data_IF_506166634562
#
_entry.id   IF_506166634562
#
_cell.length_a   1.000
_cell.length_b   1.000
_cell.length_c   1.000
_cell.angle_alpha   90.00
_cell.angle_beta   90.00
_cell.angle_gamma   90.00
#
_symmetry.space_group_name_H-M   'P 1'
#
loop_
_entity.id
_entity.type
_entity.pdbx_description
1 polymer ?
#
# COMPACT_ATOMS: atom_id res chain seq x y z
N UNK A 1 -27.30 6.38 11.76
CA UNK A 1 -26.25 5.40 12.70
C UNK A 1 -25.15 5.57 11.56
N UNK A 2 -23.74 6.30 11.61
CA UNK A 2 -22.85 6.20 10.92
C UNK A 2 -21.98 5.56 11.01
N UNK A 3 -21.48 3.99 10.45
CA UNK A 3 -21.09 2.80 10.94
C UNK A 3 -19.21 3.70 10.40
N UNK A 4 -18.75 4.12 10.97
CA UNK A 4 -17.43 4.76 11.16
C UNK A 4 -16.32 3.06 10.76
N UNK A 5 -16.46 1.98 10.85
CA UNK A 5 -15.64 1.29 10.69
C UNK A 5 -15.99 0.77 9.24
N UNK A 6 -17.16 0.37 8.10
CA UNK A 6 -17.46 0.78 7.03
C UNK A 6 -16.65 1.86 6.49
N UNK A 7 -16.78 2.91 7.07
CA UNK A 7 -16.33 3.76 6.14
C UNK A 7 -14.33 3.76 6.21
N UNK A 8 -14.34 3.44 7.19
CA UNK A 8 -12.51 3.22 7.42
C UNK A 8 -12.45 1.99 6.27
N UNK A 9 -12.69 0.91 6.20
CA UNK A 9 -12.47 -0.30 5.85
C UNK A 9 -12.61 -0.08 4.40
N UNK A 10 -13.76 0.57 3.85
CA UNK A 10 -13.73 1.11 2.50
C UNK A 10 -12.53 1.77 2.07
N UNK A 11 -12.68 2.96 2.77
CA UNK A 11 -11.31 3.79 2.35
C UNK A 11 -9.65 3.06 2.31
N UNK A 12 -9.70 2.19 3.35
CA UNK A 12 -8.54 1.18 2.83
C UNK A 12 -8.30 0.28 1.69
N UNK A 13 -9.63 -0.44 1.48
CA UNK A 13 -9.61 -0.90 0.35
C UNK A 13 -9.76 -0.14 -0.82
N UNK A 14 -10.28 0.91 -0.95
CA UNK A 14 -9.85 1.66 -2.30
C UNK A 14 -8.27 2.62 -2.16
N UNK A 15 -7.78 2.45 -0.95
CA UNK A 15 -6.31 3.52 -1.07
C UNK A 15 -5.47 1.96 -1.62
N UNK A 16 -5.51 0.84 -1.35
CA UNK A 16 -4.74 -0.22 -1.45
C UNK A 16 -5.76 -0.76 -3.22
N UNK A 17 -6.51 -0.46 -3.49
CA UNK A 17 -6.85 -0.75 -5.10
C UNK A 17 -6.35 0.00 -5.84
N UNK A 18 -5.92 1.48 -5.05
CA UNK A 18 -5.26 2.44 -6.19
C UNK A 18 -3.79 2.44 -6.20
N UNK A 19 -3.11 1.62 -5.46
CA UNK A 19 -2.01 1.03 -5.66
C UNK A 19 -1.53 0.86 -7.26
N UNK A 20 -0.78 1.46 -8.04
CA UNK A 20 -0.54 1.03 -9.30
C UNK A 20 1.02 0.48 -9.02
N UNK A 21 1.50 -0.44 -10.32
CA UNK A 21 3.07 -0.50 -10.86
C UNK A 21 3.63 0.62 -10.67
N UNK A 22 4.91 1.00 -10.21
CA UNK A 22 5.76 2.44 -10.43
C UNK A 22 5.47 3.16 -9.04
N UNK A 23 4.22 3.03 -8.43
CA UNK A 23 4.22 4.14 -7.26
C UNK A 23 5.04 3.33 -5.89
N UNK A 24 5.68 4.74 -5.39
CA UNK A 24 6.17 4.57 -4.00
C UNK A 24 5.44 4.62 -2.65
N UNK A 25 5.96 3.35 -1.95
CA UNK A 25 4.75 3.55 -1.20
C UNK A 25 6.07 2.79 0.27
N UNK A 26 5.31 3.39 1.44
CA UNK A 26 6.18 3.36 2.76
C UNK A 26 5.38 2.15 3.66
N UNK A 27 5.98 1.08 3.79
CA UNK A 27 5.84 0.47 4.88
C UNK A 27 5.64 0.78 6.42
N UNK A 28 4.81 -0.11 7.32
CA UNK A 28 4.46 0.32 8.62
C UNK A 28 6.18 0.66 9.08
N UNK A 29 6.79 -0.14 9.01
CA UNK A 29 8.18 -0.30 9.12
C UNK A 29 9.07 0.86 9.25
N UNK A 30 8.54 1.93 8.19
CA UNK A 30 9.30 2.91 7.71
C UNK A 30 9.91 2.74 6.10
N UNK A 31 10.14 1.42 5.43
CA UNK A 31 10.27 1.13 4.72
C UNK A 31 10.26 1.83 3.59
N UNK A 32 10.53 2.37 2.65
CA UNK A 32 10.09 3.11 1.60
C UNK A 32 10.57 2.12 -0.09
N UNK A 33 9.58 2.07 -0.62
CA UNK A 33 10.17 1.21 -1.91
C UNK A 33 9.31 1.55 -2.82
N UNK A 34 9.51 0.53 -4.01
CA UNK A 34 8.84 0.73 -5.26
C UNK A 34 7.54 -0.15 -5.88
N UNK A 35 6.25 -0.11 -6.01
CA UNK A 35 6.02 -1.53 -6.25
C UNK A 35 6.33 -2.08 -7.59
N UNK A 36 6.85 -3.01 -7.63
CA UNK A 36 7.54 -3.67 -9.35
C UNK A 36 6.20 -4.79 -9.61
N UNK A 37 5.33 -5.28 -8.96
CA UNK A 37 4.43 -6.32 -9.52
C UNK A 37 2.95 -5.85 -8.47
N UNK A 38 1.96 -6.33 -8.52
CA UNK A 38 0.54 -6.05 -8.54
C UNK A 38 0.26 -7.83 -8.63
N UNK A 39 0.16 -7.95 -7.09
CA UNK A 39 -0.89 -9.59 -7.67
C UNK A 39 -1.96 -9.45 -6.52
N UNK A 40 -3.38 -10.51 -7.00
CA UNK A 40 -4.36 -10.42 -6.37
C UNK A 40 -4.45 -10.54 -4.07
N UNK A 41 -3.44 -11.32 -4.11
CA UNK A 41 -2.84 -11.29 -2.30
C UNK A 41 -1.60 -11.00 -1.88
N UNK A 42 -0.75 -10.17 -2.70
CA UNK A 42 0.67 -9.38 -2.38
C UNK A 42 1.04 -8.54 -3.41
N UNK A 43 2.28 -7.43 -3.37
CA UNK A 43 2.66 -6.75 -3.55
C UNK A 43 4.01 -7.30 -3.81
N UNK A 44 4.58 -7.14 -4.71
CA UNK A 44 6.18 -7.08 -4.77
C UNK A 44 6.57 -5.42 -4.83
N UNK A 45 7.40 -5.61 -4.34
CA UNK A 45 8.12 -3.94 -3.59
C UNK A 45 9.66 -4.07 -3.72
N UNK A 46 10.13 -3.09 -4.48
CA UNK A 46 11.80 -3.14 -4.78
C UNK A 46 11.71 -2.08 -3.82
N UNK A 47 12.63 -2.56 -2.50
CA UNK A 47 13.40 -1.76 -1.59
C UNK A 47 14.66 -1.41 -1.98
N UNK A 48 14.77 -0.38 -2.65
CA UNK A 48 16.03 0.45 -2.79
C UNK A 48 16.85 0.36 -1.70
N UNK A 49 18.13 0.02 -1.56
CA UNK A 49 18.61 -0.01 -0.71
C UNK A 49 18.60 1.51 0.59
N UNK A 50 18.07 0.86 1.78
CA UNK A 50 18.03 1.50 3.04
C UNK A 50 19.14 2.97 3.35
N UNK A 51 18.52 3.84 3.21
CA UNK A 51 18.92 5.09 3.48
C UNK A 51 17.73 5.74 4.64
N UNK A 52 19.52 5.67 6.01
CA UNK A 52 18.65 6.30 7.48
C UNK A 52 17.56 5.45 8.54
#
# INVERSE_FOLDING_TARGET
MIRPQNKARKAHEELVAGIEVGDEVVSSGGLLGRVTKISDQFFEINLGATTE
#
